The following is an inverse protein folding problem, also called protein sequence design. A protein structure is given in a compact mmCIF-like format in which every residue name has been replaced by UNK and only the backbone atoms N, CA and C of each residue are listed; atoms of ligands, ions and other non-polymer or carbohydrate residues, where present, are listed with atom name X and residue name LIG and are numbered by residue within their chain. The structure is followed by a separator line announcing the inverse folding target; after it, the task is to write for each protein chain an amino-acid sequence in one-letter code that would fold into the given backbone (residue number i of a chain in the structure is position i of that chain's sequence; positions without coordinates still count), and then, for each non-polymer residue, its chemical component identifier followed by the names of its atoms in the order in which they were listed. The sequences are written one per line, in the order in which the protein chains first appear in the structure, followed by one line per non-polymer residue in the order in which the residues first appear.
data_IF_296692082810
#
_entry.id   IF_296692082810
#
_cell.length_a   1.000
_cell.length_b   1.000
_cell.length_c   1.000
_cell.angle_alpha   90.00
_cell.angle_beta   90.00
_cell.angle_gamma   90.00
#
_symmetry.space_group_name_H-M   'P 1'
#
loop_
_entity.id
_entity.type
_entity.pdbx_description
1 polymer ?
#
# COMPACT_ATOMS: atom_id res chain seq x y z
N UNK A 1 31.84 1.12 -32.47
CA UNK A 1 32.27 0.29 -31.09
C UNK A 1 33.12 -0.39 -31.51
N UNK A 2 34.75 -0.38 -30.46
CA UNK A 2 35.83 -1.17 -30.42
C UNK A 2 35.34 -2.03 -30.18
N UNK A 3 35.72 -3.25 -30.92
CA UNK A 3 35.11 -5.01 -29.96
C UNK A 3 36.29 -4.66 -28.43
N UNK A 4 36.25 -5.32 -27.25
CA UNK A 4 37.22 -5.78 -26.50
C UNK A 4 38.09 -6.56 -27.24
N UNK A 5 39.43 -6.08 -27.12
CA UNK A 5 40.68 -7.37 -27.32
C UNK A 5 41.12 -8.79 -27.08
N UNK A 6 40.15 -9.53 -25.77
CA UNK A 6 40.48 -10.53 -26.18
C UNK A 6 39.19 -10.83 -25.49
N UNK A 7 38.67 -12.64 -25.82
CA UNK A 7 37.63 -12.95 -25.46
C UNK A 7 38.02 -13.61 -23.96
N UNK A 8 37.14 -13.15 -22.87
CA UNK A 8 37.22 -13.65 -21.37
C UNK A 8 37.18 -15.22 -21.34
N UNK A 9 37.53 -15.80 -20.54
CA UNK A 9 37.63 -17.24 -20.76
C UNK A 9 36.18 -17.78 -20.13
N UNK A 10 35.64 -18.32 -20.83
CA UNK A 10 34.32 -19.13 -20.60
C UNK A 10 34.33 -20.08 -19.55
N UNK A 11 34.21 -19.32 -18.12
CA UNK A 11 33.99 -20.80 -16.55
C UNK A 11 32.67 -21.34 -17.24
N UNK A 12 32.44 -22.55 -16.86
CA UNK A 12 31.78 -23.49 -16.66
C UNK A 12 30.21 -22.70 -15.58
N UNK A 13 29.30 -22.88 -15.87
CA UNK A 13 28.42 -22.33 -15.23
C UNK A 13 28.01 -22.67 -13.66
N UNK A 14 28.31 -24.09 -13.57
CA UNK A 14 28.63 -24.64 -12.22
C UNK A 14 30.00 -24.50 -11.56
N UNK A 15 30.95 -23.75 -12.24
CA UNK A 15 31.91 -22.85 -11.30
C UNK A 15 31.98 -22.22 -11.26
N UNK A 16 30.94 -21.38 -11.66
CA UNK A 16 30.52 -19.94 -11.55
C UNK A 16 29.60 -19.69 -10.16
N UNK A 17 28.84 -20.85 -10.08
CA UNK A 17 27.79 -20.86 -9.14
C UNK A 17 28.57 -21.56 -8.09
N UNK A 18 29.35 -22.39 -8.17
CA UNK A 18 29.98 -22.74 -6.41
C UNK A 18 31.03 -21.41 -5.89
N UNK A 19 31.58 -20.77 -6.92
CA UNK A 19 32.09 -19.44 -6.99
C UNK A 19 31.10 -18.76 -5.97
N UNK A 20 30.14 -18.38 -6.37
CA UNK A 20 29.00 -17.34 -5.73
C UNK A 20 28.69 -17.69 -4.41
N UNK A 21 27.95 -19.18 -4.31
CA UNK A 21 27.84 -19.82 -2.89
C UNK A 21 29.12 -19.53 -1.74
N UNK A 22 30.60 -20.13 -2.37
CA UNK A 22 31.13 -20.19 -1.68
C UNK A 22 32.15 -18.34 -1.25
N UNK A 23 31.87 -17.50 -1.96
CA UNK A 23 31.70 -16.09 -1.65
C UNK A 23 30.87 -15.24 -0.68
N UNK A 24 29.32 -15.94 -0.40
CA UNK A 24 28.26 -15.46 0.32
C UNK A 24 28.49 -16.24 1.64
N UNK A 25 29.69 -17.57 1.44
CA UNK A 25 29.25 -18.73 2.68
C UNK A 25 30.12 -17.80 3.24
N UNK A 26 31.88 -17.20 3.03
CA UNK A 26 32.78 -16.56 3.30
C UNK A 26 32.43 -15.36 3.62
N UNK A 27 31.11 -14.55 3.04
CA UNK A 27 30.91 -13.02 3.74
C UNK A 27 30.03 -13.33 4.94
N UNK A 28 29.38 -14.54 5.33
CA UNK A 28 28.15 -14.78 6.55
C UNK A 28 29.47 -15.06 7.37
N UNK A 29 30.42 -16.22 7.30
CA UNK A 29 30.74 -16.35 8.54
C UNK A 29 32.47 -15.77 8.88
N UNK A 30 32.58 -14.54 8.27
CA UNK A 30 33.82 -13.68 7.98
C UNK A 30 33.19 -11.93 7.77
N UNK A 31 31.79 -11.69 8.42
CA UNK A 31 31.72 -10.03 8.12
C UNK A 31 32.59 -9.27 8.36
N UNK A 32 32.51 -8.81 7.07
CA UNK A 32 33.75 -7.46 7.06
C UNK A 32 33.06 -6.18 7.75
N UNK A 33 32.52 -5.79 8.65
CA UNK A 33 32.04 -4.52 9.64
C UNK A 33 31.09 -5.27 10.61
N UNK A 34 31.28 -3.79 11.58
CA UNK A 34 30.73 -4.32 12.98
C UNK A 34 28.94 -5.08 12.56
N UNK A 35 28.26 -4.78 11.73
CA UNK A 35 26.68 -4.39 11.52
C UNK A 35 26.67 -5.48 9.80
N UNK A 36 25.99 -6.67 9.87
CA UNK A 36 25.74 -7.45 8.70
C UNK A 36 24.68 -6.62 7.16
N UNK A 37 25.44 -6.57 6.49
CA UNK A 37 24.65 -5.71 5.45
C UNK A 37 23.87 -6.77 5.14
N UNK A 38 23.07 -6.58 4.26
CA UNK A 38 21.54 -7.04 3.69
C UNK A 38 22.06 -7.93 2.63
N UNK A 39 23.00 -7.01 1.85
CA UNK A 39 23.69 -7.22 0.44
C UNK A 39 25.17 -8.01 0.84
N UNK A 40 25.09 -8.52 1.53
CA UNK A 40 27.07 -9.45 1.72
C UNK A 40 26.51 -10.36 3.06
N UNK A 41 26.25 -11.77 2.51
CA UNK A 41 25.87 -12.96 3.05
C UNK A 41 24.49 -12.89 2.98
N UNK A 42 24.71 -14.51 4.50
CA UNK A 42 23.20 -14.62 5.08
C UNK A 42 22.88 -13.70 6.51
N UNK A 43 21.97 -12.68 6.00
CA UNK A 43 21.59 -11.98 7.70
C UNK A 43 20.16 -12.53 8.08
N UNK A 44 20.32 -12.64 9.17
CA UNK A 44 18.74 -12.61 9.90
C UNK A 44 18.54 -11.42 10.70
N UNK A 45 16.95 -11.50 10.76
CA UNK A 45 16.49 -10.31 11.25
C UNK A 45 16.23 -10.62 12.01
N UNK A 46 16.16 -9.91 13.31
CA UNK A 46 15.42 -10.08 14.90
C UNK A 46 14.20 -9.58 15.09
N UNK A 47 12.82 -10.49 14.47
CA UNK A 47 11.50 -9.73 14.75
C UNK A 47 11.07 -9.88 15.88
N UNK A 48 10.43 -9.26 16.45
CA UNK A 48 10.13 -8.29 16.32
C UNK A 48 11.15 -6.81 16.21
N UNK A 49 11.98 -7.31 17.19
CA UNK A 49 13.35 -6.48 17.64
C UNK A 49 14.26 -5.53 16.23
N UNK A 50 14.15 -6.08 15.51
CA UNK A 50 14.71 -5.50 14.10
C UNK A 50 13.62 -5.89 13.36
N UNK A 51 12.97 -4.64 12.87
CA UNK A 51 12.27 -4.70 11.33
C UNK A 51 12.66 -3.92 10.42
N UNK A 52 12.61 -4.43 9.23
CA UNK A 52 12.90 -3.94 7.68
C UNK A 52 12.07 -2.66 7.81
N UNK A 53 11.46 -1.42 7.75
CA UNK A 53 10.56 -0.53 7.15
C UNK A 53 10.08 -0.73 6.17
N UNK A 54 9.07 -0.78 5.72
CA UNK A 54 8.50 -0.74 4.44
C UNK A 54 8.72 0.63 3.84
N UNK A 55 8.91 0.14 2.60
CA UNK A 55 9.44 1.69 1.21
C UNK A 55 8.01 2.29 1.57
N UNK A 56 8.67 3.53 1.02
CA UNK A 56 7.60 5.23 1.30
C UNK A 56 6.20 4.26 0.54
N UNK A 57 6.24 3.70 -0.87
CA UNK A 57 5.24 3.17 -1.64
C UNK A 57 4.75 2.05 -1.43
N UNK A 58 5.09 1.24 -0.48
CA UNK A 58 4.56 -0.25 -0.03
C UNK A 58 2.90 -0.11 0.09
N UNK A 59 2.57 -0.95 -0.60
CA UNK A 59 1.33 -1.69 -0.18
C UNK A 59 0.69 -2.43 0.43
N UNK A 60 0.73 -1.88 2.10
CA UNK A 60 -0.01 -2.69 2.78
C UNK A 60 -1.48 -2.71 3.05
N UNK A 61 -2.32 -1.86 4.17
CA UNK A 61 -3.63 -2.67 4.34
C UNK A 61 -4.23 -1.04 3.32
N UNK A 62 -5.27 -1.49 2.79
CA UNK A 62 -6.62 -0.11 2.43
C UNK A 62 -6.72 0.30 3.60
N UNK A 63 -6.53 1.57 3.50
CA UNK A 63 -7.56 2.52 4.87
C UNK A 63 -8.29 3.83 3.58
N UNK A 64 -9.16 4.38 4.25
CA UNK A 64 -10.69 4.70 4.48
C UNK A 64 -10.40 6.73 4.57
N UNK A 65 -10.57 7.44 4.15
CA UNK A 65 -10.83 8.45 4.31
C UNK A 65 -12.40 8.98 4.28
N UNK A 66 -12.91 9.10 5.55
CA UNK A 66 -14.56 8.80 5.31
C UNK A 66 -15.41 10.07 5.04
N UNK A 67 -14.73 11.48 5.24
CA UNK A 67 -14.99 12.58 4.69
C UNK A 67 -14.93 12.77 3.39
N UNK A 68 -14.26 12.13 2.71
CA UNK A 68 -13.87 12.25 1.16
C UNK A 68 -15.32 11.32 0.67
N UNK A 69 -15.62 9.92 1.09
CA UNK A 69 -16.14 8.70 0.62
C UNK A 69 -18.08 9.32 0.07
N UNK A 70 -18.45 9.32 -1.30
CA UNK A 70 -19.62 9.53 -1.38
C UNK A 70 -20.67 8.50 -1.13
N UNK A 71 -20.28 7.29 -0.99
CA UNK A 71 -20.98 5.80 -1.26
C UNK A 71 -21.65 5.58 -2.46
N UNK A 72 -20.87 5.80 -3.72
CA UNK A 72 -20.71 5.87 -5.13
C UNK A 72 -20.80 4.44 -5.65
N UNK A 73 -20.48 3.27 -4.68
CA UNK A 73 -20.61 2.00 -5.28
C UNK A 73 -19.48 1.59 -6.12
N UNK A 74 -18.44 2.62 -6.65
CA UNK A 74 -17.29 2.33 -7.99
C UNK A 74 -16.61 1.09 -7.22
N UNK A 75 -15.52 1.71 -6.29
CA UNK A 75 -14.95 0.41 -5.35
C UNK A 75 -15.59 -0.70 -5.40
N UNK A 76 -16.61 -1.43 -4.99
CA UNK A 76 -17.36 -2.31 -4.98
C UNK A 76 -17.48 -3.10 -5.90
N UNK A 77 -17.73 -2.43 -7.11
CA UNK A 77 -18.18 -3.01 -8.14
C UNK A 77 -17.12 -3.51 -9.32
N UNK A 78 -16.01 -2.36 -9.23
CA UNK A 78 -14.89 -3.07 -9.56
C UNK A 78 -13.74 -3.96 -8.67
N UNK A 79 -14.19 -4.71 -8.25
CA UNK A 79 -13.47 -5.09 -7.11
C UNK A 79 -14.02 -6.84 -7.54
N UNK A 80 -12.75 -7.14 -8.25
CA UNK A 80 -12.79 -8.64 -8.01
C UNK A 80 -13.18 -9.69 -7.24
N UNK A 81 -13.03 -9.35 -6.22
CA UNK A 81 -12.99 -10.72 -5.33
C UNK A 81 -14.52 -9.76 -4.41
N UNK A 82 -14.86 -9.24 -4.57
CA UNK A 82 -16.30 -8.55 -4.02
C UNK A 82 -16.24 -8.34 -2.65
N UNK A 83 -15.16 -8.20 -2.05
CA UNK A 83 -14.96 -7.98 -0.47
C UNK A 83 -15.29 -6.86 0.33
N UNK A 84 -15.59 -5.85 -0.87
CA UNK A 84 -16.09 -4.24 0.14
C UNK A 84 -17.54 -4.13 0.07
N UNK A 85 -17.74 -4.33 1.22
CA UNK A 85 -19.43 -3.86 1.43
C UNK A 85 -19.89 -2.45 1.97
N UNK A 86 -20.64 -2.27 1.00
CA UNK A 86 -20.84 -0.58 1.29
C UNK A 86 -22.56 0.32 1.48
N UNK A 87 -22.77 0.78 1.78
CA UNK A 87 -24.28 0.64 2.39
C UNK A 87 -24.55 2.48 2.48
N UNK A 88 -25.43 3.25 2.25
CA UNK A 88 -25.14 4.50 2.27
C UNK A 88 -27.09 5.23 1.40
N UNK A 89 -27.21 6.16 2.46
CA UNK A 89 -28.60 6.54 1.98
C UNK A 89 -28.67 8.28 1.45
N UNK A 90 -29.78 8.67 1.01
CA UNK A 90 -29.83 10.16 0.69
C UNK A 90 -29.92 10.98 1.52
N UNK A 91 -29.07 11.95 1.74
CA UNK A 91 -29.70 12.66 2.91
C UNK A 91 -29.36 14.72 2.18
N UNK A 92 -29.95 15.10 2.83
CA UNK A 92 -30.22 16.76 2.34
C UNK A 92 -28.78 17.39 3.07
N UNK A 93 -27.99 18.00 2.41
CA UNK A 93 -26.89 19.28 2.92
C UNK A 93 -27.09 19.84 2.88
N UNK A 94 -26.94 20.98 3.45
CA UNK A 94 -27.03 22.60 3.24
C UNK A 94 -26.68 23.15 1.81
N UNK A 95 -27.18 24.29 1.92
CA UNK A 95 -26.73 24.87 0.10
C UNK A 95 -25.31 25.33 0.62
N UNK A 96 -24.25 24.80 -0.74
CA UNK A 96 -23.28 25.48 -0.74
C UNK A 96 -23.03 27.18 -0.54
N UNK A 97 -24.25 27.92 -0.87
CA UNK A 97 -24.52 29.39 -0.88
C UNK A 97 -25.51 29.69 -0.11
N UNK A 98 -25.38 30.89 0.73
CA UNK A 98 -26.57 31.51 1.64
C UNK A 98 -27.84 31.66 0.57
N UNK A 99 -28.65 31.13 0.88
CA UNK A 99 -29.92 31.58 -0.03
C UNK A 99 -30.45 30.66 -0.99
N UNK A 100 -29.07 29.54 -1.04
CA UNK A 100 -29.78 28.19 -1.91
C UNK A 100 -30.64 26.97 -1.54
N UNK A 101 -30.89 26.14 -2.68
CA UNK A 101 -31.87 25.13 -2.32
C UNK A 101 -30.84 24.06 -1.53
N UNK A 102 -31.25 23.33 -0.69
CA UNK A 102 -30.54 22.21 -0.17
C UNK A 102 -30.44 21.30 -1.31
N UNK A 103 -29.20 20.38 -1.06
CA UNK A 103 -28.67 19.71 -1.73
C UNK A 103 -28.84 18.27 -1.78
N UNK A 104 -29.38 17.44 -2.52
CA UNK A 104 -29.42 15.65 -2.48
C UNK A 104 -27.77 15.18 -2.25
N UNK A 105 -27.13 14.59 -1.57
CA UNK A 105 -26.23 13.87 -1.30
C UNK A 105 -26.59 12.23 -0.68
N UNK A 106 -24.97 11.37 -1.01
CA UNK A 106 -25.44 10.16 -0.07
C UNK A 106 -24.22 10.64 0.64
N UNK A 107 -24.99 10.20 2.39
CA UNK A 107 -24.04 9.96 3.39
C UNK A 107 -23.83 8.11 2.97
N UNK A 108 -22.71 8.07 4.10
CA UNK A 108 -22.17 6.45 3.91
C UNK A 108 -22.25 6.48 5.31
N UNK A 109 -23.27 4.67 5.50
CA UNK A 109 -23.36 4.30 6.63
C UNK A 109 -22.54 3.29 7.06
N UNK A 110 -22.47 2.38 5.91
CA UNK A 110 -21.73 1.68 6.09
C UNK A 110 -20.13 1.22 5.70
N UNK A 111 -19.59 0.68 5.69
CA UNK A 111 -18.08 0.85 4.68
C UNK A 111 -17.01 -0.28 4.94
N UNK A 112 -17.17 -1.40 4.75
CA UNK A 112 -16.23 -2.48 5.41
C UNK A 112 -15.50 -3.35 4.62
N UNK A 113 -13.81 -3.62 4.54
CA UNK A 113 -13.52 -4.20 3.79
C UNK A 113 -12.72 -5.80 4.41
N UNK A 114 -13.64 -6.92 3.91
CA UNK A 114 -12.67 -7.86 4.15
C UNK A 114 -11.77 -8.48 3.72
N UNK A 115 -10.36 -8.18 4.53
CA UNK A 115 -9.15 -8.81 4.33
C UNK A 115 -8.75 -10.31 4.31
N UNK A 116 -9.35 -11.11 4.43
CA UNK A 116 -9.86 -12.42 4.35
C UNK A 116 -9.86 -12.60 2.93
N UNK A 117 -10.71 -12.03 2.07
CA UNK A 117 -10.60 -11.66 0.80
C UNK A 117 -10.00 -11.03 -0.15
N UNK A 118 -9.32 -10.42 0.42
CA UNK A 118 -8.83 -9.22 -0.55
C UNK A 118 -7.65 -9.46 -1.08
N UNK A 119 -7.48 -9.73 -2.71
CA UNK A 119 -6.20 -10.07 -2.90
C UNK A 119 -4.95 -8.54 -3.28
N UNK A 120 -5.07 -7.69 -2.52
CA UNK A 120 -4.38 -6.55 -2.77
C UNK A 120 -4.20 -6.20 -4.14
N UNK A 121 -5.08 -6.18 -4.78
CA UNK A 121 -4.70 -5.58 -6.54
C UNK A 121 -4.54 -3.81 -6.25
N UNK A 122 -5.40 -3.15 -6.00
CA UNK A 122 -5.52 -1.55 -5.15
C UNK A 122 -6.54 -1.28 -6.45
N UNK A 123 -7.33 -2.13 -7.42
CA UNK A 123 -8.53 -1.55 -8.35
C UNK A 123 -9.35 -0.44 -7.51
N UNK A 124 -9.45 -0.69 -6.25
CA UNK A 124 -10.57 0.06 -5.47
C UNK A 124 -9.92 1.47 -4.98
N UNK A 125 -8.74 1.32 -4.91
CA UNK A 125 -7.92 2.88 -4.72
C UNK A 125 -7.72 3.33 -6.16
N UNK A 126 -7.54 3.14 -7.21
CA UNK A 126 -7.07 3.61 -8.51
C UNK A 126 -8.88 4.25 -9.01
N UNK A 127 -9.97 3.44 -8.70
CA UNK A 127 -10.85 3.98 -9.41
C UNK A 127 -11.68 4.89 -8.81
N UNK A 128 -11.11 5.17 -7.35
CA UNK A 128 -11.99 6.24 -6.65
C UNK A 128 -11.63 7.83 -7.29
N UNK A 129 -12.93 8.51 -7.93
CA UNK A 129 -12.71 9.85 -7.84
C UNK A 129 -12.94 10.80 -7.48
N UNK A 130 -13.04 10.54 -5.59
CA UNK A 130 -12.86 11.19 -4.83
C UNK A 130 -11.65 11.19 -3.42
N UNK A 131 -10.80 10.38 -4.10
CA UNK A 131 -9.57 10.06 -3.15
C UNK A 131 -9.70 9.60 -1.84
N UNK A 132 -10.81 8.58 -1.91
CA UNK A 132 -11.50 8.25 -0.49
C UNK A 132 -10.57 7.34 -0.04
N UNK A 133 -9.95 6.54 -0.69
CA UNK A 133 -8.73 5.37 -0.54
C UNK A 133 -7.72 5.20 -0.22
N UNK A 134 -7.04 4.47 0.20
CA UNK A 134 -5.53 5.39 0.61
C UNK A 134 -4.58 3.88 1.06
N UNK A 135 -3.53 3.26 0.15
CA UNK A 135 -2.77 2.21 0.67
C UNK A 135 -1.62 2.90 2.39
N UNK A 136 -1.88 2.70 3.16
CA UNK A 136 -1.04 2.25 4.87
C UNK A 136 0.16 1.42 4.07
N UNK A 137 1.13 2.17 4.40
CA UNK A 137 2.23 1.09 4.82
C UNK A 137 2.38 -0.24 5.66
N UNK A 138 0.97 -0.18 6.71
CA UNK A 138 1.10 -1.14 7.80
C UNK A 138 0.85 -2.29 7.38
N UNK A 139 1.27 -3.44 7.30
CA UNK A 139 0.76 -4.61 7.56
C UNK A 139 0.49 -5.80 8.24
N UNK A 140 1.01 -5.54 9.98
CA UNK A 140 0.76 -5.93 10.83
C UNK A 140 -0.27 -6.31 11.62
N UNK A 141 -1.62 -6.65 10.98
CA UNK A 141 -2.67 -6.93 11.43
C UNK A 141 -3.29 -8.35 11.35
N UNK A 142 -2.71 -9.18 11.61
CA UNK A 142 -2.82 -10.75 11.65
C UNK A 142 -3.75 -10.56 12.94
N UNK A 143 -4.74 -11.70 13.02
CA UNK A 143 -5.99 -12.22 13.79
C UNK A 143 -6.36 -13.06 14.07
N UNK A 144 -6.43 -13.49 15.26
CA UNK A 144 -6.98 -15.29 15.35
C UNK A 144 -8.39 -15.67 14.99
N UNK A 145 -9.10 -14.65 14.38
CA UNK A 145 -10.33 -15.29 13.42
C UNK A 145 -10.24 -14.44 12.58
N UNK A 146 -10.70 -15.36 11.60
CA UNK A 146 -11.01 -14.79 10.25
C UNK A 146 -12.23 -13.66 10.29
N UNK A 147 -12.79 -13.67 11.07
CA UNK A 147 -13.97 -13.01 11.29
C UNK A 147 -13.45 -11.57 11.31
N UNK A 148 -12.54 -11.57 12.06
CA UNK A 148 -12.12 -10.07 12.48
C UNK A 148 -11.20 -9.27 11.85
N UNK A 149 -10.65 -9.91 10.82
CA UNK A 149 -10.52 -9.33 9.18
C UNK A 149 -11.45 -8.70 8.47
N UNK A 150 -12.38 -8.73 9.10
CA UNK A 150 -13.54 -7.55 8.38
C UNK A 150 -13.21 -6.23 8.96
N UNK A 151 -12.61 -5.25 8.41
CA UNK A 151 -12.34 -3.67 9.07
C UNK A 151 -13.58 -3.04 8.75
N UNK A 152 -14.41 -2.62 9.63
CA UNK A 152 -15.27 -1.83 9.59
C UNK A 152 -14.42 -0.67 8.84
N UNK A 153 -15.56 0.71 8.68
CA UNK A 153 -15.03 2.21 8.44
C UNK A 153 -14.29 2.87 9.82
N UNK A 154 -14.52 2.36 10.97
CA UNK A 154 -13.76 3.11 11.99
C UNK A 154 -12.02 2.67 11.98
N UNK A 155 -12.24 1.23 11.68
CA UNK A 155 -10.39 0.96 12.05
C UNK A 155 -10.20 1.40 10.59
N UNK A 156 -10.51 1.18 9.60
CA UNK A 156 -9.82 1.79 8.05
C UNK A 156 -9.75 3.13 8.22
N UNK A 157 -10.43 4.07 9.14
CA UNK A 157 -10.43 5.32 9.38
C UNK A 157 -8.74 5.76 10.09
N UNK A 158 -8.82 4.30 11.13
CA UNK A 158 -7.28 4.86 12.03
C UNK A 158 -6.07 4.49 11.08
N UNK A 159 -6.27 3.71 9.98
CA UNK A 159 -4.91 3.08 8.81
C UNK A 159 -5.11 4.61 8.10
N UNK A 160 -5.61 5.44 8.01
CA UNK A 160 -5.40 6.58 7.21
C UNK A 160 -4.78 7.69 8.28
N UNK A 161 -4.14 7.46 9.23
CA UNK A 161 -3.48 8.67 10.37
C UNK A 161 -2.42 7.63 9.74
N UNK A 162 -2.00 6.73 9.39
CA UNK A 162 -0.77 6.18 8.94
C UNK A 162 0.09 6.39 7.75
N UNK A 163 -0.90 6.78 6.49
CA UNK A 163 -0.77 7.43 5.30
C UNK A 163 0.38 8.36 5.49
N UNK A 164 1.44 8.10 4.90
CA UNK A 164 2.59 9.23 4.73
C UNK A 164 2.37 10.25 3.57
N UNK A 165 2.59 11.43 3.54
CA UNK A 165 2.45 12.63 3.00
C UNK A 165 3.51 12.11 1.87
N UNK A 166 3.18 11.88 0.50
CA UNK A 166 4.01 11.34 -0.07
C UNK A 166 4.41 12.38 -1.62
N UNK A 167 5.69 13.24 -1.24
CA UNK A 167 6.59 14.02 -2.12
C UNK A 167 6.31 13.77 -3.90
N UNK A 168 5.75 14.70 -4.61
CA UNK A 168 5.57 14.58 -5.99
C UNK A 168 7.04 14.13 -6.32
N UNK A 169 6.48 12.67 -7.34
CA UNK A 169 7.94 12.13 -8.10
C UNK A 169 8.48 13.26 -9.17
N UNK A 170 7.72 14.55 -9.55
CA UNK A 170 8.67 15.22 -10.24
C UNK A 170 7.74 16.53 -10.00
N UNK A 171 8.98 17.16 -10.36
CA UNK A 171 8.08 19.17 -10.07
C UNK A 171 7.28 19.20 -10.98
N UNK A 172 6.21 20.11 -10.33
CA UNK A 172 5.07 19.92 -11.49
C UNK A 172 4.10 19.03 -11.51
N UNK A 173 4.21 17.74 -11.27
CA UNK A 173 3.02 16.70 -10.93
C UNK A 173 2.18 16.76 -10.15
N UNK A 174 2.45 17.91 -8.80
CA UNK A 174 1.68 17.60 -7.81
C UNK A 174 0.09 17.88 -8.14
N UNK A 175 -0.94 16.76 -7.74
CA UNK A 175 -1.97 16.85 -7.51
C UNK A 175 -2.96 17.86 -6.93
N UNK A 176 -3.19 18.83 -7.98
CA UNK A 176 -4.18 20.01 -7.38
C UNK A 176 -5.40 19.18 -6.66
N UNK A 177 -5.32 18.83 -5.06
CA UNK A 177 -6.06 19.04 -4.35
C UNK A 177 -7.34 19.40 -4.55
N UNK A 178 -8.82 19.29 -5.64
CA UNK A 178 -9.55 20.45 -5.53
C UNK A 178 -10.58 19.82 -3.97
N UNK A 179 -10.20 20.84 -3.40
CA UNK A 179 -10.57 21.24 -1.78
C UNK A 179 -12.17 21.22 -2.29
N UNK A 180 -13.08 19.75 -1.94
CA UNK A 180 -14.76 19.93 -1.85
C UNK A 180 -14.84 21.20 -1.17
N UNK A 181 -15.54 21.84 -1.54
CA UNK A 181 -16.38 22.99 -0.16
C UNK A 181 -16.92 21.76 0.88
N UNK A 182 -16.99 21.60 1.65
CA UNK A 182 -17.59 21.01 2.70
C UNK A 182 -18.94 21.72 2.58
#
# INVERSE_FOLDING_TARGET
MPKPPFPKPKVPGVLKGMGITLRTAKETVFPNGPIPQPSKGAVTVQYPHDADLPADRARGVISLKEDNCTACMLCARECPDWCIYLEGHKTLAPPRREGGKPRKVNALDRFDIDFSLCMYCGICVEVCPFEALFWSPEYEYSELKIADLLHDKSRLGQWFETVPDFEPLESGSEVKVKKVPR
#
